data_IF_917055637436
#
_entry.id   IF_917055637436
#
_cell.length_a   1.000
_cell.length_b   1.000
_cell.length_c   1.000
_cell.angle_alpha   90.00
_cell.angle_beta   90.00
_cell.angle_gamma   90.00
#
_symmetry.space_group_name_H-M   'P 1'
#
loop_
_entity.id
_entity.type
_entity.pdbx_description
1 polymer ?
#
# COMPACT_ATOMS: atom_id res chain seq x y z
N UNK A 1 14.71 -20.53 21.45
CA UNK A 1 14.96 -19.72 22.34
C UNK A 1 15.25 -18.43 21.41
N UNK A 2 16.21 -18.50 20.18
CA UNK A 2 16.58 -17.44 19.38
C UNK A 2 15.62 -17.08 18.51
N UNK A 3 15.06 -17.97 18.24
CA UNK A 3 14.45 -17.57 16.97
C UNK A 3 12.95 -16.57 17.21
N UNK A 4 12.65 -17.07 18.52
CA UNK A 4 11.48 -16.02 18.77
C UNK A 4 12.20 -14.53 19.48
N UNK A 5 13.21 -14.38 19.82
CA UNK A 5 14.10 -13.22 20.07
C UNK A 5 14.49 -12.53 18.70
N UNK A 6 14.57 -13.11 17.38
CA UNK A 6 14.66 -12.98 16.53
C UNK A 6 13.70 -12.25 15.82
N UNK A 7 12.62 -13.11 15.93
CA UNK A 7 11.40 -12.70 15.26
C UNK A 7 10.47 -11.68 16.57
N UNK A 8 11.26 -11.73 17.52
CA UNK A 8 10.49 -10.04 18.20
C UNK A 8 11.20 -8.99 18.15
N UNK A 9 12.51 -9.11 17.84
CA UNK A 9 13.66 -7.79 17.34
C UNK A 9 12.57 -7.63 16.20
N UNK A 10 13.02 -8.21 14.90
CA UNK A 10 12.15 -8.09 13.86
C UNK A 10 10.94 -7.21 13.84
N UNK A 11 10.04 -7.67 14.45
CA UNK A 11 8.78 -7.28 14.84
C UNK A 11 8.59 -6.12 15.68
N UNK A 12 9.90 -6.04 16.47
CA UNK A 12 10.23 -4.55 16.90
C UNK A 12 10.52 -3.62 16.31
N UNK A 13 11.40 -4.10 15.14
CA UNK A 13 11.80 -2.74 14.20
C UNK A 13 10.42 -2.51 13.37
N UNK A 14 10.07 -3.37 12.70
CA UNK A 14 9.01 -3.26 11.79
C UNK A 14 8.15 -2.42 12.71
N UNK A 15 7.68 -2.82 14.15
CA UNK A 15 6.84 -1.88 14.85
C UNK A 15 7.13 -0.22 14.68
N UNK A 16 8.66 -0.25 15.28
CA UNK A 16 9.23 1.80 15.17
C UNK A 16 8.88 2.22 13.77
N UNK A 17 8.79 1.60 12.47
CA UNK A 17 8.65 2.13 11.11
C UNK A 17 7.13 2.67 11.46
N UNK A 18 5.84 1.71 12.29
CA UNK A 18 4.74 2.18 12.07
C UNK A 18 4.46 2.65 13.64
N UNK A 19 5.25 3.89 13.39
CA UNK A 19 4.87 4.57 15.25
C UNK A 19 3.66 5.32 15.46
N UNK A 20 2.96 5.92 14.23
CA UNK A 20 1.77 6.61 14.14
C UNK A 20 0.22 5.97 14.35
N UNK A 21 0.02 4.39 14.03
CA UNK A 21 -0.75 3.80 14.10
C UNK A 21 -1.16 2.93 15.67
N UNK A 22 -2.18 2.90 15.72
CA UNK A 22 -2.78 2.08 16.92
C UNK A 22 -2.09 0.85 16.44
N UNK A 23 -1.93 -0.14 17.55
CA UNK A 23 -1.22 -1.49 17.58
C UNK A 23 -2.11 -2.47 17.10
N UNK A 24 -3.45 -2.61 16.85
CA UNK A 24 -4.12 -3.42 16.51
C UNK A 24 -4.16 -2.89 14.60
N UNK A 25 -4.02 -1.95 14.50
CA UNK A 25 -4.11 -0.96 12.58
C UNK A 25 -3.09 -2.19 11.89
N UNK A 26 -1.52 -1.69 13.03
CA UNK A 26 -0.57 -2.08 12.58
C UNK A 26 -0.29 -3.99 12.33
N UNK A 27 -1.00 -4.24 12.74
CA UNK A 27 -0.78 -5.79 13.29
C UNK A 27 -1.78 -5.85 12.00
N UNK A 28 -2.98 -5.69 11.34
CA UNK A 28 -3.51 -5.45 10.11
C UNK A 28 -3.00 -5.42 8.75
N UNK A 29 -1.96 -4.44 9.25
CA UNK A 29 -1.47 -3.47 8.04
C UNK A 29 0.05 -4.53 7.77
N UNK A 30 0.74 -5.01 9.10
CA UNK A 30 1.49 -5.97 8.94
C UNK A 30 1.13 -7.68 8.23
N UNK A 31 -0.32 -8.19 8.22
CA UNK A 31 -0.40 -9.03 8.06
C UNK A 31 -1.02 -9.05 6.38
N UNK A 32 -1.15 -7.36 6.00
CA UNK A 32 -1.85 -7.68 4.76
C UNK A 32 0.08 -7.79 3.51
N UNK A 33 0.54 -6.98 4.33
CA UNK A 33 1.91 -6.76 3.80
C UNK A 33 2.11 -8.33 3.74
N UNK A 34 2.17 -8.99 4.20
CA UNK A 34 2.36 -10.45 4.03
C UNK A 34 1.74 -11.53 3.15
N UNK A 35 0.63 -11.05 2.50
CA UNK A 35 -0.53 -11.57 1.97
C UNK A 35 0.37 -11.34 0.43
N UNK A 36 0.89 -9.95 0.28
CA UNK A 36 1.30 -8.93 -0.88
C UNK A 36 2.82 -9.92 -1.54
N UNK A 37 3.38 -10.09 -0.44
CA UNK A 37 4.74 -10.66 -0.39
C UNK A 37 4.68 -12.73 -0.70
N UNK A 38 3.36 -13.15 -0.33
CA UNK A 38 3.09 -14.49 -0.93
C UNK A 38 2.39 -14.61 -2.15
N UNK A 39 1.92 -13.36 -2.66
CA UNK A 39 1.21 -13.79 -4.08
C UNK A 39 2.24 -13.47 -5.35
N UNK A 40 3.47 -13.22 -4.66
CA UNK A 40 4.86 -13.32 -5.67
C UNK A 40 5.14 -14.79 -5.45
N UNK A 41 4.98 -15.09 -4.84
CA UNK A 41 4.99 -17.10 -5.00
C UNK A 41 4.71 -17.46 -6.17
N UNK A 42 5.87 -18.33 -6.99
CA UNK A 42 5.39 -19.01 -8.61
C UNK A 42 4.17 -19.63 -8.20
N UNK A 43 2.99 -19.61 -9.20
CA UNK A 43 1.35 -20.64 -9.19
C UNK A 43 0.89 -19.87 -8.05
N UNK A 44 0.86 -19.02 -7.23
CA UNK A 44 -0.02 -18.06 -5.98
C UNK A 44 -0.73 -17.45 -7.11
N UNK A 45 -0.09 -16.35 -7.79
CA UNK A 45 -0.78 -15.45 -8.33
C UNK A 45 -2.01 -15.36 -9.23
N UNK A 46 -2.96 -14.87 -8.76
CA UNK A 46 -4.36 -14.91 -9.60
C UNK A 46 -5.08 -13.69 -9.57
N UNK A 47 -5.18 -12.90 -10.96
CA UNK A 47 -5.90 -11.74 -11.16
C UNK A 47 -7.12 -11.51 -9.93
N UNK A 48 -7.72 -11.87 -10.07
CA UNK A 48 -9.41 -12.06 -9.22
C UNK A 48 -8.72 -12.23 -7.87
N UNK A 49 -8.21 -13.01 -7.48
CA UNK A 49 -7.42 -12.79 -5.91
C UNK A 49 -6.94 -11.96 -5.50
N UNK A 50 -6.23 -11.46 -6.19
CA UNK A 50 -5.36 -10.23 -5.88
C UNK A 50 -6.36 -8.90 -5.84
N UNK A 51 -7.50 -8.82 -6.73
CA UNK A 51 -8.60 -7.57 -6.01
C UNK A 51 -9.45 -7.90 -5.45
N UNK A 52 -9.45 -9.17 -5.13
CA UNK A 52 -10.23 -9.98 -4.03
C UNK A 52 -9.80 -9.32 -2.82
N UNK A 53 -8.44 -9.48 -2.22
CA UNK A 53 -7.48 -9.16 -1.43
C UNK A 53 -7.86 -7.70 -1.29
N UNK A 54 -7.50 -7.03 -2.27
CA UNK A 54 -7.72 -5.51 -2.00
C UNK A 54 -8.75 -4.92 -2.03
N UNK A 55 -9.87 -5.48 -2.37
CA UNK A 55 -11.47 -5.13 -2.37
C UNK A 55 -11.83 -5.58 -0.58
N UNK A 56 -11.29 -6.73 0.08
CA UNK A 56 -11.62 -7.27 1.08
C UNK A 56 -10.72 -6.81 2.08
N UNK A 57 -9.65 -6.27 2.17
CA UNK A 57 -8.43 -6.08 3.72
C UNK A 57 -8.24 -4.49 3.33
N UNK A 58 -7.72 -3.92 1.94
CA UNK A 58 -7.20 -2.89 1.69
C UNK A 58 -8.39 -1.77 1.61
N UNK A 59 -9.63 -1.93 1.18
CA UNK A 59 -10.87 -0.74 1.17
C UNK A 59 -11.26 -0.53 2.47
N UNK A 60 -11.35 -1.33 3.56
CA UNK A 60 -12.21 -1.54 4.41
C UNK A 60 -11.37 -0.53 5.48
N UNK A 61 -10.12 -0.75 5.22
CA UNK A 61 -9.57 0.15 6.33
C UNK A 61 -9.00 1.72 5.95
N UNK A 62 -9.23 2.02 4.49
CA UNK A 62 -9.34 3.33 4.09
C UNK A 62 -10.92 4.10 4.45
N UNK A 63 -11.81 3.18 4.74
CA UNK A 63 -13.37 3.51 4.66
C UNK A 63 -13.48 3.66 6.33
N UNK A 64 -12.80 2.79 6.92
CA UNK A 64 -13.22 2.92 8.32
C UNK A 64 -12.20 4.67 8.94
N UNK A 65 -11.25 4.51 8.35
CA UNK A 65 -11.15 6.15 8.61
C UNK A 65 -11.38 7.27 8.04
N UNK A 66 -11.66 7.10 6.49
CA UNK A 66 -12.90 8.16 6.23
C UNK A 66 -14.06 8.47 7.19
N UNK A 67 -14.56 6.91 7.33
CA UNK A 67 -15.80 6.93 8.57
C UNK A 67 -15.95 7.87 10.09
N UNK A 68 -14.34 7.70 10.45
CA UNK A 68 -13.71 8.20 11.49
C UNK A 68 -13.87 10.02 11.77
N UNK A 69 -13.34 9.82 10.76
CA UNK A 69 -13.31 11.63 10.81
C UNK A 69 -14.30 12.45 10.01
N UNK A 70 -15.83 11.72 9.73
CA UNK A 70 -16.72 12.49 9.22
C UNK A 70 -17.73 12.61 10.44
N UNK A 71 -17.08 11.57 11.13
CA UNK A 71 -17.94 11.44 12.82
C UNK A 71 -17.60 12.23 14.28
N UNK A 72 -16.32 13.17 13.76
CA UNK A 72 -16.01 14.04 14.17
C UNK A 72 -16.33 15.48 13.83
N UNK A 73 -17.09 15.60 13.00
CA UNK A 73 -18.32 16.47 12.68
C UNK A 73 -17.44 17.48 11.31
N UNK A 74 -18.56 17.46 10.27
CA UNK A 74 -18.34 17.84 9.25
C UNK A 74 -17.35 19.28 8.98
N UNK A 75 -17.59 19.90 9.98
CA UNK A 75 -17.38 21.87 9.90
C UNK A 75 -15.66 21.38 10.26
N UNK A 76 -15.38 20.73 10.84
CA UNK A 76 -13.98 20.64 11.44
C UNK A 76 -13.14 19.65 10.15
N UNK A 77 -13.60 18.75 9.42
CA UNK A 77 -13.12 17.94 8.45
C UNK A 77 -12.69 19.23 7.30
N UNK A 78 -13.95 20.04 6.80
CA UNK A 78 -13.73 21.24 5.80
C UNK A 78 -12.27 21.76 6.17
N UNK A 79 -12.65 22.34 7.32
CA UNK A 79 -11.71 23.17 7.99
C UNK A 79 -10.23 22.71 7.71
N UNK A 80 -10.03 21.17 8.29
CA UNK A 80 -8.78 20.79 8.56
C UNK A 80 -8.61 20.84 6.68
N UNK A 81 -8.97 20.28 5.67
CA UNK A 81 -8.95 20.14 4.08
C UNK A 81 -7.86 21.82 3.69
N UNK A 82 -8.43 22.98 4.63
CA UNK A 82 -7.76 23.99 4.19
C UNK A 82 -6.54 24.76 4.65
N UNK A 83 -5.49 24.54 3.85
CA UNK A 83 -4.05 25.69 4.78
C UNK A 83 -4.36 26.96 5.54
N UNK A 84 -3.98 27.38 6.52
CA UNK A 84 -4.22 28.37 7.15
C UNK A 84 -3.45 29.43 6.11
N UNK A 85 -4.55 30.55 6.32
CA UNK A 85 -4.10 31.60 5.38
C UNK A 85 -4.57 31.75 3.81
N UNK A 86 -5.02 30.94 3.23
CA UNK A 86 -5.60 30.59 2.26
C UNK A 86 -6.59 31.99 2.30
N UNK A 87 -6.47 32.85 0.74
CA UNK A 87 -7.31 33.77 0.71
C UNK A 87 -8.71 33.45 0.71
N UNK A 88 -10.15 34.11 0.80
CA UNK A 88 -11.55 33.66 0.99
C UNK A 88 -11.80 33.65 -0.53
N UNK A 89 -11.46 34.00 -1.82
CA UNK A 89 -11.78 33.81 -3.19
C UNK A 89 -11.29 32.42 -3.68
N UNK A 90 -10.10 31.99 -3.05
CA UNK A 90 -9.59 30.58 -3.95
C UNK A 90 -9.99 29.49 -2.72
N UNK A 91 -10.83 29.69 -1.36
CA UNK A 91 -10.73 28.77 -0.94
C UNK A 91 -11.85 27.80 -1.16
N UNK A 92 -12.58 27.87 -1.92
CA UNK A 92 -13.47 26.84 -2.09
C UNK A 92 -13.27 26.00 -3.12
N UNK A 93 -12.71 26.12 -3.86
CA UNK A 93 -11.87 25.50 -5.21
C UNK A 93 -10.47 24.89 -4.54
N UNK A 94 -9.99 25.15 -3.39
CA UNK A 94 -8.88 24.60 -2.74
C UNK A 94 -9.66 23.41 -1.82
N UNK A 95 -10.68 23.68 -1.15
CA UNK A 95 -11.41 22.62 -0.59
C UNK A 95 -11.88 21.61 -1.53
N UNK A 96 -12.39 22.01 -2.48
CA UNK A 96 -12.63 20.93 -3.21
C UNK A 96 -11.71 19.72 -4.39
N UNK A 97 -10.51 20.17 -4.47
CA UNK A 97 -9.27 19.77 -4.84
C UNK A 97 -9.06 18.99 -4.06
N UNK A 98 -8.75 19.21 -2.23
CA UNK A 98 -8.31 18.59 -1.38
C UNK A 98 -8.77 17.63 -1.58
N UNK A 99 -10.53 17.56 -1.42
CA UNK A 99 -11.40 16.98 -1.04
C UNK A 99 -11.74 15.44 -2.61
N UNK A 100 -10.99 15.78 -3.35
CA UNK A 100 -10.70 14.34 -4.98
C UNK A 100 -9.25 14.26 -4.65
N UNK A 101 -8.62 14.78 -4.14
CA UNK A 101 -7.12 14.75 -3.82
C UNK A 101 -7.29 13.10 -2.58
N UNK A 102 -8.10 13.60 -1.61
CA UNK A 102 -8.06 12.69 -0.64
C UNK A 102 -8.67 11.87 -0.77
N UNK A 103 -10.04 11.14 -1.85
CA UNK A 103 -10.58 10.15 -2.60
C UNK A 103 -9.33 9.71 -3.38
N UNK A 104 -9.18 10.14 -4.09
CA UNK A 104 -8.19 9.55 -5.69
C UNK A 104 -7.09 8.87 -4.65
N UNK A 105 -6.14 9.10 -3.89
CA UNK A 105 -5.32 8.92 -3.12
C UNK A 105 -5.36 7.76 -2.53
N UNK A 106 -6.53 6.96 -1.91
CA UNK A 106 -6.49 5.30 -1.77
C UNK A 106 -6.54 4.67 -2.82
N UNK A 107 -6.89 5.00 -3.88
CA UNK A 107 -7.86 4.28 -5.44
C UNK A 107 -6.14 4.17 -6.34
N UNK A 108 -5.60 5.04 -6.16
CA UNK A 108 -4.07 5.00 -6.70
C UNK A 108 -3.31 4.36 -5.87
N UNK A 109 -3.38 3.97 -4.70
CA UNK A 109 -2.56 3.11 -3.58
C UNK A 109 -3.09 1.68 -3.93
N UNK A 110 -3.92 1.45 -4.65
CA UNK A 110 -4.74 0.12 -4.54
C UNK A 110 -4.07 -0.17 -5.96
N UNK A 111 -4.16 0.66 -7.44
CA UNK A 111 -3.47 0.15 -8.81
C UNK A 111 -2.52 0.01 -8.47
N UNK A 112 -1.94 0.52 -7.94
CA UNK A 112 0.17 0.56 -8.31
C UNK A 112 0.36 -0.82 -7.59
N UNK A 113 0.35 -1.51 -6.80
CA UNK A 113 0.53 -3.01 -6.35
C UNK A 113 -0.07 -3.99 -7.39
N UNK A 114 -1.12 -3.53 -7.88
CA UNK A 114 -1.54 -4.32 -8.88
C UNK A 114 -0.69 -3.95 -9.97
N UNK A 115 -0.82 -3.32 -10.45
CA UNK A 115 -0.10 -3.17 -12.47
C UNK A 115 1.92 -3.67 -11.68
N UNK A 116 2.23 -3.53 -11.12
CA UNK A 116 3.45 -3.97 -10.74
C UNK A 116 3.36 -5.29 -10.59
N UNK A 117 2.63 -6.55 -10.29
CA UNK A 117 2.23 -7.44 -9.74
C UNK A 117 1.96 -7.99 -11.21
N UNK A 118 0.61 -7.95 -11.94
CA UNK A 118 0.27 -8.33 -12.77
C UNK A 118 1.44 -7.99 -14.31
N UNK A 119 1.94 -7.14 -14.43
CA UNK A 119 3.10 -6.87 -15.28
C UNK A 119 4.33 -7.80 -15.06
N UNK A 120 4.44 -7.68 -13.53
CA UNK A 120 5.65 -8.55 -13.29
C UNK A 120 5.58 -10.06 -13.49
N UNK A 121 4.52 -10.56 -13.27
CA UNK A 121 4.32 -12.32 -13.29
C UNK A 121 3.91 -12.21 -15.02
N UNK A 122 3.64 -11.25 -15.64
CA UNK A 122 2.84 -11.50 -17.12
C UNK A 122 4.28 -11.48 -18.20
N UNK A 123 4.84 -10.29 -17.60
CA UNK A 123 6.54 -10.17 -18.38
C UNK A 123 7.50 -11.20 -17.66
N UNK A 124 7.42 -12.03 -16.68
CA UNK A 124 8.30 -13.20 -15.78
C UNK A 124 8.07 -14.15 -16.58
N UNK A 125 6.77 -14.47 -17.16
CA UNK A 125 6.60 -15.70 -18.02
C UNK A 125 6.70 -15.65 -19.07
N UNK A 126 6.83 -14.43 -19.99
CA UNK A 126 7.30 -14.46 -21.22
C UNK A 126 8.80 -14.45 -21.41
N UNK A 127 9.49 -13.31 -20.36
CA UNK A 127 11.11 -13.90 -20.44
C UNK A 127 11.51 -15.36 -20.16
N UNK A 128 10.65 -15.95 -19.00
CA UNK A 128 10.99 -17.71 -19.05
C UNK A 128 10.61 -18.27 -19.58
N UNK A 129 9.91 -18.15 -20.35
CA UNK A 129 9.53 -18.73 -22.33
C UNK A 129 10.66 -18.78 -23.12
N UNK A 130 11.19 -17.67 -23.21
CA UNK A 130 12.45 -16.83 -24.21
C UNK A 130 13.26 -18.03 -23.61
N UNK A 131 13.62 -17.98 -21.86
CA UNK A 131 15.07 -18.00 -21.51
C UNK A 131 15.14 -20.22 -22.16
N UNK A 132 14.64 -20.55 -22.48
CA UNK A 132 14.62 -21.82 -22.64
C UNK A 132 15.53 -22.04 -24.37
N UNK A 133 15.33 -21.33 -24.75
CA UNK A 133 15.94 -21.15 -26.17
C UNK A 133 17.55 -19.74 -25.95
N UNK A 134 17.45 -18.97 -25.02
CA UNK A 134 18.23 -18.16 -24.26
C UNK A 134 18.77 -18.22 -23.30
N UNK A 135 19.62 -19.04 -22.69
CA UNK A 135 20.27 -18.50 -21.18
C UNK A 135 20.75 -17.94 -20.34
N UNK A 136 21.30 -16.64 -21.19
CA UNK A 136 21.53 -15.90 -20.23
C UNK A 136 20.29 -14.95 -19.62
N UNK A 137 19.31 -14.82 -20.75
CA UNK A 137 17.96 -14.06 -19.90
C UNK A 137 17.70 -14.56 -18.50
N UNK A 138 18.14 -15.57 -18.20
CA UNK A 138 18.06 -16.46 -16.38
C UNK A 138 18.53 -15.15 -15.54
N UNK A 139 19.60 -14.21 -16.09
CA UNK A 139 19.85 -13.08 -14.95
C UNK A 139 19.11 -12.24 -15.17
N UNK A 140 18.20 -11.74 -16.36
CA UNK A 140 17.48 -10.95 -16.42
C UNK A 140 15.78 -11.39 -15.57
N UNK A 141 15.74 -12.31 -15.27
CA UNK A 141 14.47 -13.07 -14.56
C UNK A 141 15.00 -13.02 -13.02
N UNK A 142 16.28 -13.09 -12.85
CA UNK A 142 16.64 -13.45 -11.21
C UNK A 142 16.62 -11.78 -10.68
N UNK A 143 17.06 -10.56 -12.08
CA UNK A 143 17.04 -9.33 -11.40
C UNK A 143 15.23 -8.99 -11.40
N UNK A 144 14.91 -9.14 -12.28
CA UNK A 144 13.04 -8.78 -12.14
C UNK A 144 12.52 -9.26 -10.98
N UNK A 145 12.54 -10.83 -10.66
CA UNK A 145 11.96 -11.17 -9.36
C UNK A 145 12.72 -10.31 -8.04
N UNK A 146 14.11 -9.68 -8.20
CA UNK A 146 14.62 -8.94 -6.87
C UNK A 146 14.15 -7.40 -6.92
N UNK A 147 13.71 -6.88 -8.13
CA UNK A 147 12.93 -5.61 -8.23
C UNK A 147 11.63 -5.88 -7.77
N UNK A 148 10.63 -6.69 -7.86
CA UNK A 148 9.59 -7.11 -7.83
C UNK A 148 9.17 -7.15 -6.27
N UNK A 149 10.37 -8.24 -5.13
CA UNK A 149 10.20 -7.58 -4.07
C UNK A 149 10.58 -6.14 -3.06
N UNK A 150 11.43 -5.82 -3.72
CA UNK A 150 12.08 -4.67 -3.44
C UNK A 150 10.50 -3.57 -3.71
N UNK A 151 9.97 -3.58 -4.99
CA UNK A 151 8.69 -2.24 -5.51
C UNK A 151 7.85 -2.98 -4.24
N UNK A 152 7.28 -4.32 -4.22
CA UNK A 152 6.04 -4.54 -3.10
C UNK A 152 6.79 -4.01 -1.53
N UNK A 153 8.14 -3.78 -1.02
CA UNK A 153 8.12 -3.60 0.42
C UNK A 153 7.92 -2.20 0.29
N UNK A 154 8.74 -1.27 -0.60
CA UNK A 154 8.40 0.01 -0.80
C UNK A 154 7.29 0.42 -0.46
N UNK A 155 5.91 -0.10 -1.81
CA UNK A 155 5.04 0.06 -2.05
C UNK A 155 3.96 0.14 -0.28
N UNK A 156 4.05 -1.32 0.27
CA UNK A 156 3.39 -1.33 1.38
C UNK A 156 4.17 -0.25 2.82
N UNK A 157 5.23 0.30 2.71
CA UNK A 157 5.94 1.08 3.49
C UNK A 157 5.24 2.43 3.30
N UNK A 158 4.62 2.71 2.10
CA UNK A 158 4.30 4.35 1.31
C UNK A 158 2.94 3.68 1.78
N UNK A 159 1.80 2.75 1.91
CA UNK A 159 0.39 2.91 1.93
C UNK A 159 0.71 2.81 3.51
N UNK A 160 1.42 2.46 4.20
CA UNK A 160 1.08 2.90 5.70
C UNK A 160 1.89 4.23 6.22
N UNK A 161 2.33 4.72 5.61
CA UNK A 161 2.29 6.55 5.61
C UNK A 161 1.43 7.26 5.29
N UNK A 162 1.10 6.90 4.15
CA UNK A 162 -0.19 7.66 3.79
C UNK A 162 -1.31 7.07 4.67
N UNK A 163 -1.65 6.50 5.32
CA UNK A 163 -3.18 5.74 5.93
C UNK A 163 -2.40 6.84 7.50
N UNK A 164 -1.24 6.76 8.21
CA UNK A 164 -0.63 7.60 9.32
C UNK A 164 -0.77 8.95 8.52
N UNK A 165 -0.55 9.72 7.40
CA UNK A 165 -1.15 11.29 7.57
C UNK A 165 -2.49 11.37 7.16
N UNK A 166 -3.44 10.53 6.63
CA UNK A 166 -4.58 10.85 7.03
C UNK A 166 -5.28 10.95 8.45
N UNK A 167 -4.41 10.54 9.46
CA UNK A 167 -4.95 11.01 10.60
C UNK A 167 -5.05 12.24 11.34
N UNK A 168 -3.85 12.27 10.75
CA UNK A 168 -3.20 13.90 11.30
C UNK A 168 -3.52 15.02 10.35
N UNK A 169 -4.17 15.41 9.32
CA UNK A 169 -4.78 16.29 8.64
C UNK A 169 -6.57 15.71 8.28
#
# INVERSE_FOLDING_TARGET
MFSNNLVNFLLLNFTNVVSSLSLSYKNICLFIALFFLLLRMPYLYGVIGFLGLVITFVAPLFLSIFFARISGGLNIFFSSLLPPGTPLFIAPFVCLAESISYIVRPLVLIIRPFLNITIGTLGGASIGAMCISFKPLIFFLVALFLYEVFVATVHWFIVVNILGFSIDH
#
